data_IF_418269536987
#
_entry.id   IF_418269536987
#
_cell.length_a   1.000
_cell.length_b   1.000
_cell.length_c   1.000
_cell.angle_alpha   90.00
_cell.angle_beta   90.00
_cell.angle_gamma   90.00
#
_symmetry.space_group_name_H-M   'P 1'
#
loop_
_entity.id
_entity.type
_entity.pdbx_description
1 polymer ?
#
# COMPACT_ATOMS: atom_id res chain seq x y z
N UNK A 1 -7.02 -50.91 -19.85
CA UNK A 1 -8.13 -50.04 -19.69
C UNK A 1 -7.81 -49.03 -18.51
N UNK A 2 -7.42 -47.92 -18.85
CA UNK A 2 -8.03 -47.02 -18.27
C UNK A 2 -8.38 -46.36 -17.01
N UNK A 3 -7.96 -45.89 -15.97
CA UNK A 3 -7.52 -44.16 -16.36
C UNK A 3 -7.13 -43.81 -14.67
N UNK A 4 -6.00 -42.19 -15.71
CA UNK A 4 -5.44 -41.13 -14.75
C UNK A 4 -6.37 -40.65 -13.64
N UNK A 5 -6.20 -40.14 -12.68
CA UNK A 5 -5.85 -38.91 -12.33
C UNK A 5 -5.25 -37.92 -10.80
N UNK A 6 -4.26 -37.64 -11.32
CA UNK A 6 -3.58 -36.93 -10.25
C UNK A 6 -4.49 -35.82 -10.28
N UNK A 7 -4.67 -35.13 -8.88
CA UNK A 7 -4.73 -34.12 -8.36
C UNK A 7 -3.84 -33.48 -8.05
N UNK A 8 -3.02 -32.87 -8.74
CA UNK A 8 -2.00 -31.48 -8.62
C UNK A 8 -2.66 -30.36 -8.27
N UNK A 9 -3.26 -30.16 -6.84
CA UNK A 9 -3.65 -29.04 -6.16
C UNK A 9 -2.52 -28.03 -6.30
N UNK A 10 -2.35 -27.38 -7.35
CA UNK A 10 -1.55 -26.48 -7.38
C UNK A 10 -2.59 -24.97 -6.08
N UNK A 11 -1.67 -25.36 -5.10
CA UNK A 11 -1.76 -24.04 -3.96
C UNK A 11 -1.50 -22.95 -4.90
N UNK A 12 -2.69 -22.27 -5.24
CA UNK A 12 -2.35 -20.93 -5.89
C UNK A 12 -2.45 -20.29 -4.68
N UNK A 13 -0.95 -19.70 -4.40
CA UNK A 13 -0.63 -18.50 -3.13
C UNK A 13 -1.43 -17.39 -3.76
N UNK A 14 -2.78 -16.80 -3.69
CA UNK A 14 -3.38 -15.89 -3.68
C UNK A 14 -2.34 -14.82 -3.06
N UNK A 15 -1.56 -14.33 -3.56
CA UNK A 15 -0.68 -13.35 -2.88
C UNK A 15 -1.73 -12.35 -2.63
N UNK A 16 -1.71 -11.96 -1.32
CA UNK A 16 -3.02 -11.40 -1.18
C UNK A 16 -2.43 -9.67 -1.60
N UNK A 17 -2.76 -9.02 -2.72
CA UNK A 17 -2.77 -7.56 -3.12
C UNK A 17 -3.00 -6.64 -1.85
N UNK A 18 -1.54 -6.35 -1.16
CA UNK A 18 -1.47 -5.62 -0.19
C UNK A 18 -0.80 -4.77 -1.19
N UNK A 19 -2.33 -3.54 -0.93
CA UNK A 19 -2.67 -2.61 -1.65
C UNK A 19 -1.33 -1.34 -1.01
N UNK A 20 0.07 -1.81 -1.93
CA UNK A 20 1.31 -0.78 -1.53
C UNK A 20 0.85 0.44 -1.75
N UNK A 21 1.36 1.52 -1.32
CA UNK A 21 1.16 3.22 -1.99
C UNK A 21 2.67 2.65 -2.99
N UNK A 22 1.99 2.91 -4.09
CA UNK A 22 3.04 2.55 -5.43
C UNK A 22 2.87 4.18 -5.67
N UNK A 23 4.39 4.86 -5.36
CA UNK A 23 4.51 6.29 -6.30
C UNK A 23 5.51 5.92 -7.38
N UNK A 24 5.29 5.96 -8.48
CA UNK A 24 5.89 5.95 -10.05
C UNK A 24 5.56 7.08 -10.42
N UNK A 25 6.59 7.24 -11.42
CA UNK A 25 5.94 8.62 -12.86
C UNK A 25 5.72 7.89 -14.24
N UNK A 26 4.52 7.39 -14.40
CA UNK A 26 4.17 7.36 -15.70
C UNK A 26 4.50 8.26 -16.74
N UNK A 27 4.76 7.67 -17.79
CA UNK A 27 6.04 8.08 -18.92
C UNK A 27 5.20 7.03 -20.16
N UNK A 28 5.10 7.78 -21.24
CA UNK A 28 5.11 6.80 -23.01
C UNK A 28 5.78 6.05 -23.04
N UNK A 29 6.21 5.18 -24.01
CA UNK A 29 7.31 4.57 -24.84
C UNK A 29 8.14 5.44 -25.08
N UNK A 30 7.97 6.52 -25.23
CA UNK A 30 8.80 7.50 -26.46
C UNK A 30 9.91 8.19 -25.19
N UNK A 31 9.40 8.62 -24.38
CA UNK A 31 9.77 9.40 -23.24
C UNK A 31 10.73 8.30 -22.56
N UNK A 32 10.51 7.03 -22.12
CA UNK A 32 11.02 5.99 -21.31
C UNK A 32 12.58 6.20 -22.33
N UNK A 33 12.20 5.60 -23.73
CA UNK A 33 13.31 5.27 -24.79
C UNK A 33 14.47 6.63 -24.82
N UNK A 34 13.84 7.84 -24.61
CA UNK A 34 14.27 9.24 -24.80
C UNK A 34 15.55 9.19 -23.50
N UNK A 35 14.97 8.62 -22.51
CA UNK A 35 15.33 8.83 -20.89
C UNK A 35 16.73 8.17 -20.83
N UNK A 36 16.54 6.95 -21.60
CA UNK A 36 17.48 5.72 -21.84
C UNK A 36 18.72 5.89 -22.44
N UNK A 37 18.10 6.79 -23.46
CA UNK A 37 19.17 7.36 -24.37
C UNK A 37 19.87 8.18 -24.16
N UNK A 38 19.42 9.53 -23.34
CA UNK A 38 20.09 9.90 -22.40
C UNK A 38 21.05 10.14 -21.85
N UNK A 39 20.62 9.40 -20.82
CA UNK A 39 21.59 8.86 -19.57
C UNK A 39 22.58 7.60 -19.66
N UNK A 40 22.68 6.94 -20.94
CA UNK A 40 23.24 6.05 -21.28
C UNK A 40 22.95 4.64 -20.58
N UNK A 41 21.98 4.51 -20.16
CA UNK A 41 21.18 3.39 -18.63
C UNK A 41 19.61 2.69 -19.42
N UNK A 42 19.93 0.83 -18.97
CA UNK A 42 19.11 0.37 -19.62
C UNK A 42 17.62 0.49 -19.72
N UNK A 43 16.77 0.18 -20.25
CA UNK A 43 15.60 0.47 -19.29
C UNK A 43 14.88 0.10 -17.95
N UNK A 44 15.43 -0.79 -18.07
CA UNK A 44 15.28 -1.26 -16.30
C UNK A 44 16.07 -0.29 -15.29
N UNK A 45 16.66 0.32 -15.31
CA UNK A 45 17.22 1.59 -14.51
C UNK A 45 16.31 2.31 -14.46
N UNK A 46 15.78 3.03 -15.73
CA UNK A 46 15.24 3.92 -15.75
C UNK A 46 13.58 3.61 -15.08
N UNK A 47 13.11 2.45 -15.48
CA UNK A 47 12.06 1.78 -14.78
C UNK A 47 12.05 2.03 -13.24
N UNK A 48 13.62 1.60 -12.43
CA UNK A 48 13.97 1.93 -11.16
C UNK A 48 13.71 2.87 -10.59
N UNK A 49 14.33 4.05 -11.39
CA UNK A 49 14.41 5.35 -11.14
C UNK A 49 13.12 5.98 -10.98
N UNK A 50 12.24 5.86 -12.17
CA UNK A 50 10.32 5.98 -12.49
C UNK A 50 9.86 5.62 -11.29
N UNK A 51 10.19 4.65 -11.00
CA UNK A 51 9.24 4.09 -9.60
C UNK A 51 10.11 3.88 -8.24
N UNK A 52 11.29 5.39 -7.91
CA UNK A 52 11.45 6.02 -6.63
C UNK A 52 12.29 4.65 -5.92
N UNK A 53 12.35 3.56 -6.78
CA UNK A 53 13.51 2.28 -5.88
C UNK A 53 14.91 2.58 -6.08
N UNK A 54 15.21 3.71 -6.71
CA UNK A 54 17.00 3.86 -6.57
C UNK A 54 16.88 5.47 -6.21
N UNK A 55 17.91 5.89 -5.20
CA UNK A 55 18.06 7.30 -4.54
C UNK A 55 19.02 8.26 -4.95
N UNK A 56 19.95 7.45 -6.31
CA UNK A 56 21.17 8.36 -6.42
C UNK A 56 20.64 9.99 -7.60
N UNK A 57 21.72 10.40 -7.70
CA UNK A 57 21.66 11.82 -8.29
C UNK A 57 21.47 11.46 -9.66
N UNK A 58 21.72 10.20 -10.65
CA UNK A 58 21.21 9.69 -11.42
C UNK A 58 19.61 9.75 -11.93
N UNK A 59 19.21 8.89 -10.71
CA UNK A 59 18.09 8.58 -10.78
C UNK A 59 17.26 9.54 -10.25
N UNK A 60 17.51 10.96 -9.80
CA UNK A 60 17.40 12.63 -9.38
C UNK A 60 16.96 12.97 -10.75
N UNK A 61 17.76 13.20 -11.46
CA UNK A 61 17.94 13.76 -13.11
C UNK A 61 16.72 13.05 -13.83
N UNK A 62 16.75 11.28 -13.88
CA UNK A 62 16.09 10.89 -15.12
C UNK A 62 14.56 11.48 -14.33
N UNK A 63 14.08 11.19 -13.31
CA UNK A 63 12.48 11.78 -13.02
C UNK A 63 12.32 12.99 -12.94
N UNK A 64 13.50 14.16 -12.91
CA UNK A 64 13.03 15.70 -13.21
C UNK A 64 12.74 15.86 -14.86
N UNK A 65 13.91 14.82 -15.84
CA UNK A 65 13.62 14.85 -17.17
C UNK A 65 12.02 14.61 -17.06
N UNK A 66 11.84 13.45 -16.72
CA UNK A 66 10.54 12.67 -17.24
C UNK A 66 9.48 13.77 -17.17
N UNK A 67 9.42 14.08 -15.92
CA UNK A 67 7.69 15.37 -15.58
C UNK A 67 8.73 16.27 -16.60
N UNK A 68 9.33 16.84 -16.82
CA UNK A 68 9.48 17.78 -17.80
C UNK A 68 8.93 17.07 -19.44
N UNK A 69 9.33 16.36 -20.01
CA UNK A 69 8.69 15.75 -20.97
C UNK A 69 7.41 15.49 -20.97
N UNK A 70 6.42 15.75 -19.90
CA UNK A 70 5.02 15.18 -19.78
C UNK A 70 4.67 13.44 -19.31
N UNK A 71 5.57 13.43 -18.14
CA UNK A 71 5.13 12.20 -17.36
C UNK A 71 4.36 12.77 -16.14
N UNK A 72 3.55 11.64 -15.92
CA UNK A 72 2.44 11.95 -14.65
C UNK A 72 3.04 11.25 -13.73
N UNK A 73 3.15 11.97 -12.68
CA UNK A 73 3.17 11.18 -10.96
C UNK A 73 2.10 10.69 -10.63
N UNK A 74 2.43 9.43 -10.25
CA UNK A 74 1.47 8.72 -9.74
C UNK A 74 1.42 7.94 -8.39
N UNK A 75 0.43 8.62 -7.50
CA UNK A 75 0.88 8.37 -6.39
C UNK A 75 -0.55 6.90 -6.05
N UNK A 76 -0.62 6.12 -6.54
CA UNK A 76 -1.50 4.86 -6.33
C UNK A 76 -1.17 4.45 -5.21
N UNK A 77 -2.17 4.52 -4.21
CA UNK A 77 -2.59 3.96 -2.46
C UNK A 77 -3.53 4.27 -1.91
N UNK A 78 -3.81 3.49 -0.98
CA UNK A 78 -4.95 3.61 -0.04
C UNK A 78 -4.43 4.88 0.49
N UNK A 79 -6.03 5.71 0.65
CA UNK A 79 -5.75 7.02 1.42
C UNK A 79 -7.18 6.17 2.36
N UNK A 80 -6.72 6.50 3.66
CA UNK A 80 -8.28 6.10 4.44
C UNK A 80 -9.01 7.18 4.71
N UNK A 81 -10.22 7.01 4.54
CA UNK A 81 -11.26 7.85 5.14
C UNK A 81 -11.84 7.82 5.93
N UNK A 82 -10.82 8.40 7.27
CA UNK A 82 -10.68 8.48 8.45
C UNK A 82 -10.59 10.01 9.01
N UNK A 83 -11.20 10.29 10.11
CA UNK A 83 -10.43 11.22 10.94
C UNK A 83 -9.35 11.29 12.05
N UNK A 84 -8.45 11.92 12.01
CA UNK A 84 -7.31 11.25 12.52
C UNK A 84 -7.42 12.60 13.96
N UNK A 85 -6.80 11.99 15.14
CA UNK A 85 -6.65 12.94 16.12
C UNK A 85 -5.69 12.54 16.99
N UNK A 86 -4.83 13.39 17.33
CA UNK A 86 -3.82 13.54 18.16
C UNK A 86 -3.67 13.27 19.19
N UNK A 87 -3.69 11.99 19.94
CA UNK A 87 -4.38 12.09 21.89
C UNK A 87 -3.25 12.43 22.56
N UNK A 88 -1.85 13.20 22.30
CA UNK A 88 -0.23 13.62 23.25
C UNK A 88 0.23 11.99 23.51
N UNK A 89 1.56 12.21 24.19
CA UNK A 89 2.22 11.07 24.58
C UNK A 89 2.28 9.92 23.27
N UNK A 90 2.51 10.60 21.91
CA UNK A 90 2.82 9.20 20.91
C UNK A 90 1.63 8.59 20.34
N UNK A 91 0.05 9.01 20.85
CA UNK A 91 -0.69 8.60 20.76
C UNK A 91 -2.21 9.03 19.70
N UNK A 92 -2.03 7.89 18.38
CA UNK A 92 -2.63 8.36 17.44
C UNK A 92 -4.23 7.85 17.32
N UNK A 93 -5.28 8.66 17.26
CA UNK A 93 -6.71 7.96 17.00
C UNK A 93 -6.91 8.32 15.42
N UNK A 94 -7.34 7.29 14.56
CA UNK A 94 -8.15 7.45 13.69
C UNK A 94 -9.90 6.89 13.52
N UNK A 95 -10.66 7.65 13.43
CA UNK A 95 -12.11 7.46 13.24
C UNK A 95 -12.55 6.96 11.99
N UNK A 96 -13.07 6.21 11.81
CA UNK A 96 -13.56 5.84 10.38
C UNK A 96 -15.32 5.57 10.51
N UNK A 97 -15.78 5.45 9.27
CA UNK A 97 -17.41 5.15 9.42
C UNK A 97 -18.25 4.05 9.76
N UNK A 98 -19.27 3.53 10.52
CA UNK A 98 -19.36 2.62 11.02
C UNK A 98 -18.57 2.36 12.18
N UNK A 99 -18.76 3.19 13.22
CA UNK A 99 -18.03 2.95 14.54
C UNK A 99 -16.78 2.17 14.50
N UNK A 100 -16.04 2.12 13.50
CA UNK A 100 -14.54 1.54 13.16
C UNK A 100 -13.83 2.29 13.97
N UNK A 101 -12.48 2.26 14.41
CA UNK A 101 -11.78 3.08 14.97
C UNK A 101 -10.15 2.36 15.38
N UNK A 102 -9.08 3.16 14.64
CA UNK A 102 -7.56 2.76 15.15
C UNK A 102 -7.33 3.48 16.30
N UNK A 103 -6.58 2.94 17.48
CA UNK A 103 -6.08 3.90 18.15
C UNK A 103 -4.29 2.90 18.28
N UNK A 104 -3.44 3.57 17.51
CA UNK A 104 -2.21 3.20 18.04
C UNK A 104 -1.35 3.84 19.28
N UNK A 105 -0.58 3.20 19.84
CA UNK A 105 0.40 3.82 21.33
C UNK A 105 1.45 3.07 21.17
N UNK A 106 2.54 3.90 21.21
CA UNK A 106 3.98 3.70 20.73
C UNK A 106 3.98 2.28 19.56
N UNK A 107 4.40 1.62 19.34
CA UNK A 107 4.39 0.31 18.61
C UNK A 107 3.35 -0.49 18.43
N UNK A 108 2.13 -0.33 19.29
CA UNK A 108 1.19 -1.16 19.83
C UNK A 108 -0.11 -0.75 19.05
N UNK A 109 -0.96 -0.89 18.12
CA UNK A 109 -2.21 -0.35 17.31
C UNK A 109 -3.65 -1.98 17.27
N UNK A 110 -4.35 -0.99 17.99
CA UNK A 110 -5.52 -1.82 17.93
C UNK A 110 -6.51 -0.91 17.11
N UNK A 111 -7.62 -2.30 17.17
CA UNK A 111 -8.90 -1.81 16.11
C UNK A 111 -10.34 -2.11 16.44
N UNK A 112 -11.08 -1.04 16.92
CA UNK A 112 -11.88 -1.21 17.68
C UNK A 112 -13.15 -1.09 16.75
N UNK A 113 -15.00 -2.00 17.57
CA UNK A 113 -15.85 -1.43 16.34
C UNK A 113 -16.89 -1.36 17.53
N UNK A 114 -17.63 -0.04 16.78
CA UNK A 114 -18.84 0.24 18.37
C UNK A 114 -17.97 0.48 19.96
N UNK A 115 -16.70 0.60 20.21
CA UNK A 115 -16.08 0.80 21.40
C UNK A 115 -15.31 -0.60 21.80
N UNK A 116 -15.42 -1.98 21.30
CA UNK A 116 -14.91 -2.71 21.42
C UNK A 116 -13.89 -3.26 20.85
N UNK A 117 -12.81 -3.60 21.47
CA UNK A 117 -11.93 -4.68 20.72
C UNK A 117 -11.98 -5.61 19.84
N UNK A 118 -11.23 -5.32 18.48
CA UNK A 118 -12.02 -6.77 18.05
C UNK A 118 -10.27 -7.20 17.38
N UNK A 119 -9.06 -6.45 17.22
CA UNK A 119 -8.03 -6.73 16.57
C UNK A 119 -7.08 -5.68 17.08
N UNK A 120 -5.83 -6.56 17.54
CA UNK A 120 -4.24 -5.83 18.25
C UNK A 120 -3.00 -6.54 17.50
N UNK A 121 -2.26 -5.90 17.48
CA UNK A 121 -1.06 -5.71 16.57
C UNK A 121 0.00 -5.22 17.60
N UNK A 122 1.22 -5.88 17.55
CA UNK A 122 2.49 -5.58 17.87
C UNK A 122 3.59 -5.25 17.05
N UNK A 123 4.71 -4.42 17.61
CA UNK A 123 5.65 -4.45 16.43
C UNK A 123 5.12 -3.47 15.17
N UNK A 124 4.04 -2.40 15.06
CA UNK A 124 3.69 -1.66 14.24
C UNK A 124 4.77 -0.70 13.75
N UNK A 125 5.32 -1.19 12.02
CA UNK A 125 5.98 0.03 11.49
C UNK A 125 5.19 0.39 10.56
N UNK A 126 5.55 1.95 9.67
CA UNK A 126 4.98 2.39 8.88
C UNK A 126 4.14 1.30 7.53
N UNK A 127 4.76 0.11 7.02
CA UNK A 127 3.99 -0.54 6.45
C UNK A 127 3.27 -1.70 6.91
N UNK A 128 2.91 -1.96 8.25
CA UNK A 128 1.87 -2.62 9.09
C UNK A 128 1.05 -1.84 9.45
N UNK A 129 1.25 -0.22 9.24
CA UNK A 129 0.19 0.93 9.78
C UNK A 129 -0.95 1.06 8.65
N UNK A 130 -0.51 0.96 7.33
CA UNK A 130 -1.32 1.62 6.30
C UNK A 130 -1.90 0.11 6.14
N UNK A 131 -1.58 -1.36 6.29
CA UNK A 131 -1.98 -2.26 5.98
C UNK A 131 -3.69 -2.12 6.99
N UNK A 132 -3.56 -1.92 8.00
CA UNK A 132 -3.95 -1.83 9.73
C UNK A 132 -4.79 -0.77 9.41
N UNK A 133 -4.56 0.53 8.64
CA UNK A 133 -5.79 1.24 8.13
C UNK A 133 -6.49 1.00 7.16
N UNK A 134 -5.94 0.17 6.03
CA UNK A 134 -6.51 -0.69 4.69
C UNK A 134 -7.62 -1.70 5.19
N UNK A 135 -7.17 -2.54 6.24
CA UNK A 135 -8.05 -3.38 7.21
C UNK A 135 -9.36 -2.24 7.94
N UNK A 136 -9.37 -1.26 8.87
CA UNK A 136 -10.29 -0.65 9.10
C UNK A 136 -10.86 0.12 8.40
N UNK A 137 -10.54 0.69 7.20
CA UNK A 137 -11.57 0.92 6.39
C UNK A 137 -12.34 -0.01 5.54
N UNK A 138 -11.71 -1.15 5.24
CA UNK A 138 -12.70 -2.42 4.68
C UNK A 138 -14.12 -2.53 5.67
N UNK A 139 -13.58 -2.77 6.85
CA UNK A 139 -14.49 -3.15 8.09
C UNK A 139 -15.41 -1.91 8.28
N UNK A 140 -15.20 -0.79 8.06
CA UNK A 140 -16.46 0.28 8.31
C UNK A 140 -16.89 0.53 6.22
N UNK A 141 -16.28 -0.20 5.62
CA UNK A 141 -17.24 -0.07 4.77
C UNK A 141 -18.38 -1.30 4.30
N UNK A 142 -17.60 -2.42 4.80
CA UNK A 142 -18.47 -3.74 4.43
C UNK A 142 -19.41 -3.77 5.23
N UNK A 143 -19.37 -3.16 6.78
CA UNK A 143 -20.34 -3.27 8.00
C UNK A 143 -20.51 -4.73 7.86
N UNK A 144 -19.39 -5.69 7.71
CA UNK A 144 -19.52 -7.09 7.68
C UNK A 144 -18.56 -7.25 9.31
N UNK A 145 -19.61 -7.14 10.28
CA UNK A 145 -20.11 -7.61 11.93
C UNK A 145 -20.38 -8.71 11.94
N UNK A 146 -19.78 -9.17 11.40
CA UNK A 146 -20.29 -11.18 11.57
C UNK A 146 -19.97 -11.75 12.66
N UNK A 147 -20.52 -11.44 13.78
CA UNK A 147 -21.44 -12.63 14.07
C UNK A 147 -19.74 -13.10 15.38
N UNK A 148 -19.46 -12.75 16.29
CA UNK A 148 -18.42 -13.06 17.58
C UNK A 148 -19.78 -12.13 19.14
N UNK A 149 -20.53 -12.69 18.88
CA UNK A 149 -21.32 -12.81 20.34
C UNK A 149 -22.50 -14.05 19.95
N UNK A 150 -22.10 -15.26 19.88
CA UNK A 150 -22.82 -16.38 20.26
C UNK A 150 -21.85 -16.80 21.68
#
# INVERSE_FOLDING_TARGET
>A
MQNRNTVTGKVKNKINNITIMRRYIQVTKEIRARLSGKYGVTKKTVWEALSFITKNERSQGIRRDALKWGGLLIEEGFVPNCRTEHLGKGKISQAFSNGVAVLLEGDTAKIFVHGNEMESYSGVTLRTWGNILDRAQRLSETGEIETIMQ
#
